data_IF_750855721842
#
_entry.id   IF_750855721842
#
_cell.length_a   1.000
_cell.length_b   1.000
_cell.length_c   1.000
_cell.angle_alpha   90.00
_cell.angle_beta   90.00
_cell.angle_gamma   90.00
#
_symmetry.space_group_name_H-M   'P 1'
#
loop_
_entity.id
_entity.type
_entity.pdbx_description
1 polymer ?
#
# COMPACT_ATOMS: atom_id res chain seq x y z
N UNK A 1 -4.41 25.36 10.01
CA UNK A 1 -3.23 24.03 9.13
C UNK A 1 -4.01 24.39 7.46
N UNK A 2 -2.93 24.33 6.67
CA UNK A 2 -3.29 24.06 5.30
C UNK A 2 -3.10 23.06 4.56
N UNK A 3 -2.04 22.25 5.36
CA UNK A 3 -2.15 20.60 5.06
C UNK A 3 -2.50 19.73 5.78
N UNK A 4 -3.29 18.33 5.08
CA UNK A 4 -4.03 17.66 6.07
C UNK A 4 -3.24 16.28 5.33
N UNK A 5 -3.68 15.04 5.88
CA UNK A 5 -3.79 13.89 5.47
C UNK A 5 -5.14 13.31 6.01
N UNK A 6 -5.77 12.02 4.84
CA UNK A 6 -6.95 11.42 5.46
C UNK A 6 -6.70 10.12 6.32
N UNK A 7 -5.58 9.45 5.64
CA UNK A 7 -5.11 8.15 6.36
C UNK A 7 -3.52 7.72 6.66
N UNK A 8 -3.16 7.29 7.81
CA UNK A 8 -1.54 7.44 7.96
C UNK A 8 -1.79 5.66 7.65
N UNK A 9 -0.47 5.52 6.68
CA UNK A 9 0.16 4.42 5.71
C UNK A 9 -1.59 3.29 5.76
N UNK A 10 -1.86 4.02 4.67
CA UNK A 10 -3.31 3.69 4.04
C UNK A 10 -3.02 2.54 3.05
N UNK A 11 -1.72 2.64 2.52
CA UNK A 11 -1.74 1.02 1.70
C UNK A 11 -0.75 -0.11 2.94
N UNK A 12 -0.59 -0.18 4.02
CA UNK A 12 -1.05 -0.86 5.56
C UNK A 12 -1.78 -2.06 4.49
N UNK A 13 -3.38 -1.66 4.61
CA UNK A 13 -4.36 -2.35 4.34
C UNK A 13 -4.40 -3.49 3.22
N UNK A 14 -3.18 -3.01 2.47
CA UNK A 14 -3.15 -4.52 1.00
C UNK A 14 -2.11 -5.68 1.94
N UNK A 15 -1.98 -5.38 3.06
CA UNK A 15 -1.15 -6.51 3.86
C UNK A 15 -2.33 -7.32 5.16
N UNK A 16 -1.97 -8.67 5.13
CA UNK A 16 -3.56 -8.80 5.97
C UNK A 16 -2.94 -8.25 7.23
N UNK A 17 -2.21 -7.80 8.24
CA UNK A 17 -2.04 -6.68 9.35
C UNK A 17 -3.01 -5.47 9.31
N UNK A 18 -3.38 -5.07 7.90
CA UNK A 18 -3.87 -3.84 7.73
C UNK A 18 -5.63 -4.07 8.03
N UNK A 19 -5.96 -5.45 8.29
CA UNK A 19 -6.96 -5.24 8.29
C UNK A 19 -7.51 -4.54 9.48
N UNK A 20 -6.86 -5.48 10.83
CA UNK A 20 -6.54 -5.00 12.11
C UNK A 20 -6.02 -3.72 12.38
N UNK A 21 -5.02 -2.95 11.73
CA UNK A 21 -3.80 -2.38 11.79
C UNK A 21 -4.74 -1.07 11.59
N UNK A 22 -5.44 -0.92 10.08
CA UNK A 22 -5.79 0.10 9.85
C UNK A 22 -7.54 0.47 9.60
N UNK A 23 -8.08 -0.91 9.68
CA UNK A 23 -9.75 -1.02 9.30
C UNK A 23 -10.29 -1.11 10.95
N UNK A 24 -9.38 -1.73 11.67
CA UNK A 24 -10.01 -2.44 12.95
C UNK A 24 -11.06 -3.52 12.60
N UNK A 25 -10.86 -4.35 12.09
CA UNK A 25 -11.08 -5.38 11.75
C UNK A 25 -10.93 -6.59 12.37
N UNK A 26 -11.12 -7.50 13.20
CA UNK A 26 -11.10 -8.54 13.94
C UNK A 26 -12.18 -9.27 13.92
N UNK A 27 -11.04 -11.08 13.57
CA UNK A 27 -12.19 -12.03 12.51
C UNK A 27 -11.78 -12.72 13.68
N UNK A 28 -10.88 -12.93 14.59
CA UNK A 28 -10.83 -14.14 15.89
C UNK A 28 -11.21 -13.38 17.10
N UNK A 29 -12.04 -13.50 17.62
CA UNK A 29 -12.76 -12.73 18.25
C UNK A 29 -12.54 -13.73 19.98
N UNK A 30 -12.20 -15.05 19.59
CA UNK A 30 -11.72 -15.83 21.05
C UNK A 30 -10.26 -15.57 21.50
N UNK A 31 -9.52 -15.08 20.33
CA UNK A 31 -7.82 -14.48 20.64
C UNK A 31 -7.64 -13.25 19.85
N UNK A 32 -8.64 -12.26 20.67
CA UNK A 32 -8.40 -10.62 19.91
C UNK A 32 -6.61 -10.04 20.62
N UNK A 33 -6.30 -10.75 21.14
CA UNK A 33 -4.66 -10.48 21.54
C UNK A 33 -3.84 -10.69 20.38
N UNK A 34 -3.73 -11.59 19.81
CA UNK A 34 -2.74 -12.19 18.82
C UNK A 34 -2.88 -11.79 17.45
N UNK A 35 -2.37 -10.61 17.82
CA UNK A 35 -2.29 -9.58 16.55
C UNK A 35 -2.00 -9.83 15.22
N UNK A 36 -0.97 -10.77 15.11
CA UNK A 36 -0.34 -11.14 14.00
C UNK A 36 -1.08 -12.84 13.62
N UNK A 37 -1.46 -12.96 14.35
CA UNK A 37 -2.37 -14.51 14.33
C UNK A 37 -3.57 -14.27 13.51
N UNK A 38 -4.33 -13.23 13.81
CA UNK A 38 -5.63 -12.71 13.10
C UNK A 38 -5.85 -13.44 11.97
N UNK A 39 -6.91 -14.41 11.54
CA UNK A 39 -6.85 -14.79 10.11
C UNK A 39 -7.32 -13.59 9.17
N UNK A 40 -6.27 -13.89 7.81
CA UNK A 40 -6.41 -12.90 6.65
C UNK A 40 -8.03 -12.99 5.81
N UNK A 41 -8.86 -12.42 5.98
CA UNK A 41 -9.85 -12.61 4.35
C UNK A 41 -9.93 -11.16 3.77
N UNK A 42 -8.95 -11.76 2.64
CA UNK A 42 -9.08 -10.59 1.67
C UNK A 42 -9.57 -10.13 1.01
N UNK A 43 -11.39 -10.72 1.12
CA UNK A 43 -12.14 -9.92 0.66
C UNK A 43 -12.83 -9.24 1.45
N UNK A 44 -12.90 -9.03 2.87
CA UNK A 44 -13.21 -7.81 4.10
C UNK A 44 -12.29 -6.87 3.45
N UNK A 45 -10.69 -7.16 3.72
CA UNK A 45 -9.95 -6.50 4.02
C UNK A 45 -10.37 -5.21 2.94
N UNK A 46 -10.08 -5.57 1.49
CA UNK A 46 -10.45 -5.15 0.23
C UNK A 46 -11.55 -4.18 0.07
N UNK A 47 -12.58 -4.44 0.55
CA UNK A 47 -13.89 -4.26 0.45
C UNK A 47 -13.55 -3.16 1.61
N UNK A 48 -12.90 -2.91 3.45
CA UNK A 48 -12.43 -2.04 4.02
C UNK A 48 -11.73 -0.75 3.25
N UNK A 49 -10.57 -1.36 2.62
CA UNK A 49 -9.56 -0.59 2.00
C UNK A 49 -10.34 0.34 0.41
N UNK A 50 -11.51 0.31 0.25
CA UNK A 50 -12.31 0.79 -1.10
C UNK A 50 -13.14 1.69 -0.45
N UNK A 51 -13.86 1.22 0.84
CA UNK A 51 -14.64 2.58 1.61
C UNK A 51 -13.31 3.86 2.55
N UNK A 52 -12.24 3.24 2.80
CA UNK A 52 -11.51 4.28 2.94
C UNK A 52 -10.67 5.22 1.52
N UNK A 53 -10.88 4.44 0.75
CA UNK A 53 -10.50 5.13 -0.77
C UNK A 53 -11.97 6.51 -0.96
N UNK A 54 -13.63 6.07 -0.38
CA UNK A 54 -14.28 6.60 -0.67
C UNK A 54 -14.27 7.84 -0.03
N UNK A 55 -14.11 7.11 1.55
CA UNK A 55 -14.24 8.25 2.79
C UNK A 55 -12.77 9.45 2.74
N UNK A 56 -11.36 8.97 1.75
CA UNK A 56 -10.32 9.77 1.60
C UNK A 56 -11.14 11.00 0.56
N UNK A 57 -11.93 10.63 -0.41
CA UNK A 57 -11.98 11.15 -1.65
C UNK A 57 -12.92 12.55 -0.96
N UNK A 58 -14.02 11.58 -0.52
CA UNK A 58 -14.91 12.86 0.30
C UNK A 58 -14.77 13.59 1.33
N UNK A 59 -13.47 13.44 2.10
CA UNK A 59 -13.04 14.30 3.38
C UNK A 59 -11.93 15.40 2.13
N UNK A 60 -11.31 15.25 0.91
CA UNK A 60 -10.80 15.71 -0.04
C UNK A 60 -11.34 16.52 -0.50
N UNK A 61 -12.65 16.48 -0.77
CA UNK A 61 -13.89 17.51 -1.58
C UNK A 61 -14.51 18.32 -0.59
N UNK A 62 -14.47 17.76 0.53
CA UNK A 62 -15.00 18.82 1.55
C UNK A 62 -14.10 19.76 1.96
N UNK A 63 -13.08 19.70 2.27
CA UNK A 63 -11.91 20.23 2.56
C UNK A 63 -11.93 21.15 1.65
N UNK A 64 -11.91 20.86 0.44
CA UNK A 64 -11.89 21.94 -1.02
C UNK A 64 -12.47 22.89 -0.61
N UNK A 65 -14.18 22.37 -0.26
CA UNK A 65 -15.71 23.06 -0.28
C UNK A 65 -14.98 24.41 1.00
N UNK A 66 -14.39 23.99 1.99
CA UNK A 66 -14.28 24.76 3.01
C UNK A 66 -13.48 26.19 3.00
N UNK A 67 -12.39 25.40 2.56
CA UNK A 67 -11.39 26.16 2.15
C UNK A 67 -10.46 25.61 0.61
N UNK A 68 -10.21 26.36 -0.61
CA UNK A 68 -9.86 25.93 -1.73
C UNK A 68 -8.30 25.96 -1.21
N UNK A 69 -8.01 26.86 -0.91
CA UNK A 69 -6.36 26.71 -0.30
C UNK A 69 -5.93 25.50 0.76
N UNK A 70 -6.70 24.50 0.77
CA UNK A 70 -6.19 23.76 1.76
C UNK A 70 -5.86 22.65 1.14
N UNK A 71 -4.58 21.69 1.29
CA UNK A 71 -4.04 20.76 0.57
C UNK A 71 -4.10 19.24 1.00
N UNK A 72 -4.53 17.90 0.41
CA UNK A 72 -4.96 17.16 1.20
C UNK A 72 -4.39 16.23 0.56
N UNK A 73 -3.75 15.22 1.48
CA UNK A 73 -2.27 14.53 0.38
C UNK A 73 -2.69 12.81 0.65
N UNK A 74 -2.77 11.94 0.13
CA UNK A 74 -2.20 10.25 0.51
C UNK A 74 -0.55 10.44 1.23
N UNK A 75 -1.04 9.62 2.72
CA UNK A 75 0.34 8.82 3.31
C UNK A 75 0.08 7.40 3.45
N UNK A 76 1.42 7.07 2.87
CA UNK A 76 1.63 5.55 2.38
C UNK A 76 3.00 5.49 3.16
N UNK A 77 3.43 3.62 3.40
CA UNK A 77 4.43 3.21 3.74
C UNK A 77 5.38 3.01 2.02
N UNK A 78 6.04 3.30 1.74
CA UNK A 78 6.96 2.65 0.71
C UNK A 78 8.04 1.97 0.90
N UNK A 79 7.22 0.94 0.65
CA UNK A 79 8.14 -0.39 0.45
C UNK A 79 9.52 -0.97 -0.59
N UNK A 80 10.48 -0.12 -0.58
CA UNK A 80 11.03 -0.11 -1.54
C UNK A 80 11.82 -2.43 -1.69
N UNK A 81 11.47 -2.30 -3.41
CA UNK A 81 12.02 -3.56 -3.24
C UNK A 81 12.33 -4.25 -4.48
N UNK A 82 13.19 -4.55 -4.74
CA UNK A 82 14.41 -4.95 -5.86
C UNK A 82 13.89 -6.71 -6.52
N UNK A 83 14.01 -7.16 -7.29
CA UNK A 83 14.61 -8.33 -7.79
C UNK A 83 15.77 -8.77 -7.17
N UNK A 84 15.82 -10.13 -6.54
CA UNK A 84 16.87 -10.86 -6.26
C UNK A 84 18.19 -11.21 -6.97
N UNK A 85 17.26 -11.14 -7.96
CA UNK A 85 18.47 -11.74 -9.32
C UNK A 85 17.78 -11.43 -10.69
N UNK A 86 18.43 -11.27 -11.59
CA UNK A 86 17.92 -10.80 -12.77
C UNK A 86 17.15 -12.21 -13.34
N UNK A 87 16.65 -13.49 -13.16
CA UNK A 87 15.63 -13.69 -13.59
C UNK A 87 14.68 -13.27 -13.83
N UNK A 88 13.66 -13.40 -15.02
CA UNK A 88 12.89 -12.58 -15.37
C UNK A 88 11.77 -13.23 -14.42
N UNK A 89 11.57 -14.55 -13.70
CA UNK A 89 10.32 -14.52 -12.78
C UNK A 89 10.51 -13.88 -11.57
N UNK A 90 11.82 -13.62 -11.00
CA UNK A 90 12.17 -12.46 -9.92
C UNK A 90 11.51 -11.16 -10.17
N UNK A 91 12.00 -10.30 -11.27
CA UNK A 91 11.50 -9.03 -11.87
C UNK A 91 10.27 -9.11 -11.86
N UNK A 92 9.40 -10.02 -12.42
CA UNK A 92 7.89 -10.47 -12.56
C UNK A 92 7.21 -9.97 -10.91
N UNK A 93 7.64 -10.87 -9.82
CA UNK A 93 7.60 -10.93 -8.87
C UNK A 93 7.97 -9.95 -8.13
N UNK A 94 8.55 -9.11 -8.43
CA UNK A 94 8.64 -8.17 -7.77
C UNK A 94 8.26 -6.71 -8.31
N UNK A 95 7.85 -6.74 -9.31
CA UNK A 95 6.61 -5.77 -10.64
C UNK A 95 5.43 -6.04 -9.71
N UNK A 96 4.85 -6.96 -9.40
CA UNK A 96 3.82 -7.18 -8.70
C UNK A 96 3.54 -6.86 -7.46
N UNK A 97 4.83 -7.17 -6.69
CA UNK A 97 4.59 -6.81 -4.92
C UNK A 97 4.77 -5.00 -5.20
N UNK A 98 5.65 -4.39 -6.33
CA UNK A 98 5.50 -3.03 -6.17
C UNK A 98 4.31 -2.38 -6.72
N UNK A 99 3.38 -3.08 -7.79
CA UNK A 99 1.70 -2.69 -8.17
C UNK A 99 1.16 -2.95 -6.55
N UNK A 100 1.16 -3.80 -6.31
CA UNK A 100 -0.03 -3.72 -4.69
C UNK A 100 0.47 -3.28 -3.83
N UNK A 101 1.61 -3.31 -3.56
CA UNK A 101 2.29 -2.27 -1.94
C UNK A 101 2.84 -0.85 -2.32
N UNK A 102 3.60 -0.30 -3.46
CA UNK A 102 3.60 0.91 -3.66
C UNK A 102 2.63 1.66 -4.46
N UNK A 103 2.10 0.54 -5.23
CA UNK A 103 0.87 2.22 -6.38
C UNK A 103 -0.32 1.57 -6.21
N UNK A 104 -0.79 0.18 -5.90
CA UNK A 104 -2.18 0.81 -6.02
C UNK A 104 -2.74 1.61 -5.43
N UNK A 105 -2.62 1.89 -3.70
CA UNK A 105 -3.20 2.74 -3.18
C UNK A 105 -3.16 4.71 -3.80
N UNK A 106 -1.83 4.46 -3.85
CA UNK A 106 -1.20 5.95 -4.04
C UNK A 106 -1.93 6.14 -6.12
N UNK A 107 -2.20 5.10 -6.44
CA UNK A 107 -3.03 5.54 -7.97
C UNK A 107 -4.56 5.58 -7.91
N UNK A 108 -5.03 4.72 -6.81
CA UNK A 108 -6.59 5.14 -6.51
C UNK A 108 -6.69 6.64 -6.22
N UNK A 109 -5.95 6.73 -5.17
CA UNK A 109 -5.94 8.04 -4.72
C UNK A 109 -5.16 9.26 -5.45
N UNK A 110 -4.60 9.51 -6.56
CA UNK A 110 -3.88 10.21 -7.10
C UNK A 110 -4.87 10.60 -8.42
N UNK A 111 -5.12 9.57 -8.79
CA UNK A 111 -6.06 9.36 -10.23
C UNK A 111 -7.36 9.26 -10.39
N UNK A 112 -8.00 8.95 -9.10
CA UNK A 112 -9.47 9.20 -8.47
C UNK A 112 -10.22 7.67 -9.58
N UNK A 113 -9.48 6.76 -9.97
CA UNK A 113 -9.97 5.29 -10.43
C UNK A 113 -8.87 4.49 -10.13
N UNK A 114 -9.45 3.07 -9.97
CA UNK A 114 -8.60 1.53 -9.94
C UNK A 114 -7.47 1.84 -11.14
N UNK A 115 -6.40 1.04 -11.11
CA UNK A 115 -5.65 1.30 -12.28
C UNK A 115 -5.83 -0.12 -13.09
N UNK A 116 -5.52 0.14 -14.16
CA UNK A 116 -6.10 -1.39 -15.14
C UNK A 116 -5.36 -2.56 -14.38
N UNK A 117 -3.94 -2.66 -13.71
CA UNK A 117 -3.71 -3.79 -13.19
C UNK A 117 -4.50 -4.20 -11.79
N UNK A 118 -5.46 -3.17 -11.04
CA UNK A 118 -6.12 -4.24 -10.03
C UNK A 118 -7.04 -4.98 -10.49
N UNK A 119 -7.60 -5.42 -11.38
CA UNK A 119 -8.76 -6.42 -11.56
C UNK A 119 -7.78 -7.40 -11.36
N UNK A 120 -6.71 -7.77 -11.93
CA UNK A 120 -5.93 -8.98 -12.17
C UNK A 120 -5.49 -9.07 -10.29
N UNK A 121 -4.69 -8.09 -9.63
CA UNK A 121 -4.27 -8.06 -8.52
C UNK A 121 -5.31 -9.05 -7.84
N UNK A 122 -6.72 -8.51 -7.78
CA UNK A 122 -7.92 -8.63 -7.13
C UNK A 122 -8.22 -9.75 -7.54
N UNK A 123 -8.23 -10.46 -8.59
CA UNK A 123 -9.07 -11.49 -9.16
C UNK A 123 -7.63 -13.12 -8.59
N UNK A 124 -6.76 -12.43 -8.48
CA UNK A 124 -5.78 -13.41 -7.78
C UNK A 124 -6.21 -13.90 -6.65
N UNK A 125 -6.32 -13.48 -6.09
CA UNK A 125 -6.78 -12.91 -4.05
C UNK A 125 -8.53 -13.27 -4.03
N UNK A 126 -9.29 -13.66 -4.77
CA UNK A 126 -10.27 -14.26 -5.13
C UNK A 126 -11.05 -12.51 -4.40
N UNK A 127 -11.01 -11.40 -4.86
CA UNK A 127 -11.76 -10.19 -4.08
C UNK A 127 -12.61 -10.27 -5.41
N UNK A 128 -13.56 -9.72 -4.74
CA UNK A 128 -14.19 -8.98 -5.88
C UNK A 128 -15.04 -7.66 -4.76
N UNK A 129 -14.72 -6.55 -5.75
CA UNK A 129 -15.51 -5.29 -5.01
C UNK A 129 -16.43 -5.37 -5.08
N UNK A 130 -17.66 -4.56 -3.97
CA UNK A 130 -19.04 -4.02 -3.96
C UNK A 130 -18.83 -2.42 -3.97
N UNK A 131 -19.15 -1.87 -4.88
CA UNK A 131 -19.11 -0.82 -4.99
C UNK A 131 -20.57 -0.31 -5.13
N UNK A 132 -20.68 1.27 -4.64
CA UNK A 132 -22.32 1.78 -4.79
C UNK A 132 -22.43 2.77 -5.85
N UNK A 133 -23.42 3.23 -6.05
CA UNK A 133 -23.53 4.08 -6.83
C UNK A 133 -23.34 5.72 -6.81
N UNK A 134 -22.44 5.58 -7.42
CA UNK A 134 -21.62 7.49 -7.40
C UNK A 134 -20.23 6.89 -6.87
N UNK A 135 -19.55 6.17 -6.32
CA UNK A 135 -18.38 5.96 -6.10
C UNK A 135 -17.28 5.66 -6.82
N UNK A 136 -17.66 5.51 -8.02
CA UNK A 136 -16.69 6.38 -9.08
C UNK A 136 -16.63 7.39 -9.32
N UNK A 137 -17.54 8.40 -9.08
CA UNK A 137 -17.49 9.68 -9.08
C UNK A 137 -17.15 10.35 -8.22
N UNK A 138 -17.34 9.65 -6.64
CA UNK A 138 -16.91 10.52 -5.37
C UNK A 138 -14.73 10.49 -5.89
N UNK A 139 -14.68 9.03 -6.07
CA UNK A 139 -13.39 9.07 -6.21
C UNK A 139 -12.60 10.14 -7.31
N UNK A 140 -13.42 9.97 -8.17
CA UNK A 140 -12.91 11.10 -9.80
C UNK A 140 -12.71 12.29 -9.23
N UNK A 141 -13.61 12.79 -8.26
CA UNK A 141 -13.75 14.65 -7.83
C UNK A 141 -12.82 14.33 -6.55
N UNK A 142 -12.41 13.71 -5.79
CA UNK A 142 -12.00 13.66 -4.45
C UNK A 142 -10.44 13.08 -4.81
N UNK A 143 -9.59 13.25 -5.82
CA UNK A 143 -8.19 13.47 -5.77
C UNK A 143 -7.53 14.08 -4.83
N UNK A 144 -6.02 13.18 -4.30
CA UNK A 144 -5.23 14.28 -3.53
C UNK A 144 -4.65 14.91 -3.92
N UNK A 145 -4.46 16.57 -3.48
CA UNK A 145 -3.19 17.54 -3.71
C UNK A 145 -1.50 16.99 -4.32
N UNK A 146 -1.15 16.14 -3.27
CA UNK A 146 0.42 15.50 -3.11
C UNK A 146 -0.28 13.90 -2.57
N UNK A 147 1.26 13.28 -2.63
CA UNK A 147 1.51 12.00 -2.33
C UNK A 147 2.85 12.11 -0.93
N UNK A 148 2.79 11.66 0.19
CA UNK A 148 3.93 11.63 0.79
C UNK A 148 3.88 9.87 1.42
N UNK A 149 5.23 9.75 1.63
CA UNK A 149 5.44 8.44 1.99
C UNK A 149 6.17 7.94 3.29
N UNK A 150 6.43 7.50 4.37
CA UNK A 150 7.18 6.99 5.62
C UNK A 150 8.18 5.62 4.18
N UNK A 151 9.44 5.91 4.70
CA UNK A 151 10.08 5.15 4.04
C UNK A 151 11.34 5.05 5.27
N UNK A 152 11.36 3.22 5.44
CA UNK A 152 11.81 2.42 6.57
C UNK A 152 13.43 1.88 6.35
N UNK A 153 12.64 0.91 5.44
CA UNK A 153 13.82 -0.29 4.65
C UNK A 153 13.20 -0.37 3.51
N UNK A 154 14.55 -1.32 2.38
CA UNK A 154 14.08 -2.22 1.70
C UNK A 154 14.02 -3.80 1.45
N UNK A 155 13.83 -4.36 1.14
CA UNK A 155 14.01 -5.91 0.27
C UNK A 155 13.96 -6.61 -1.07
N UNK A 156 14.31 -7.59 -0.79
CA UNK A 156 14.00 -8.27 -2.20
C UNK A 156 12.66 -9.10 -2.26
N UNK A 157 12.59 -9.57 -3.89
CA UNK A 157 11.47 -10.49 -4.17
C UNK A 157 12.26 -11.60 -5.22
N UNK A 158 11.52 -12.66 -4.92
CA UNK A 158 12.24 -13.79 -5.51
C UNK A 158 11.20 -14.55 -5.76
N UNK A 159 10.85 -15.29 -7.23
CA UNK A 159 9.78 -16.53 -7.55
C UNK A 159 10.59 -17.81 -6.59
N UNK A 160 11.77 -18.13 -6.54
CA UNK A 160 11.98 -19.26 -5.03
C UNK A 160 12.00 -19.19 -3.75
N UNK A 161 10.54 -19.90 -4.03
CA UNK A 161 9.90 -20.78 -2.48
C UNK A 161 11.09 -20.82 -1.50
N UNK A 162 12.53 -21.58 -1.89
CA UNK A 162 13.62 -21.84 -0.86
C UNK A 162 14.25 -21.14 -0.09
N UNK A 163 13.70 -19.57 -0.57
CA UNK A 163 14.58 -18.45 0.16
C UNK A 163 13.66 -18.19 1.11
N UNK A 164 14.01 -17.61 2.33
CA UNK A 164 13.72 -17.37 3.33
C UNK A 164 13.17 -15.88 3.85
N UNK A 165 12.03 -15.57 4.30
CA UNK A 165 11.99 -14.14 4.09
C UNK A 165 12.83 -14.01 5.11
N UNK A 166 13.34 -12.54 5.35
CA UNK A 166 14.04 -11.66 6.49
C UNK A 166 13.33 -11.43 8.12
N UNK A 167 14.11 -12.12 9.27
CA UNK A 167 13.46 -11.18 10.03
C UNK A 167 13.23 -9.81 10.11
N UNK A 168 12.41 -9.34 10.90
CA UNK A 168 12.01 -7.94 11.22
C UNK A 168 11.54 -7.36 9.85
N UNK A 169 11.30 -8.30 8.84
CA UNK A 169 10.32 -7.53 7.68
C UNK A 169 9.02 -8.32 7.65
N UNK A 170 8.19 -7.21 8.20
CA UNK A 170 6.35 -7.47 8.18
C UNK A 170 5.87 -6.95 7.03
N UNK A 171 6.28 -6.70 6.01
CA UNK A 171 6.02 -6.30 4.30
C UNK A 171 6.60 -7.34 3.99
N UNK A 172 6.98 -8.60 4.14
CA UNK A 172 7.39 -9.84 3.32
C UNK A 172 8.99 -9.30 2.60
N UNK A 173 9.20 -10.77 1.61
CA UNK A 173 10.24 -10.38 0.74
C UNK A 173 11.46 -10.50 1.68
N UNK A 174 12.97 -10.96 0.70
CA UNK A 174 13.62 -11.88 0.86
C UNK A 174 14.65 -10.76 1.25
N UNK A 175 16.01 -10.85 2.25
CA UNK A 175 17.15 -10.13 2.44
C UNK A 175 17.85 -9.44 1.15
N UNK A 176 18.06 -8.14 0.92
CA UNK A 176 19.02 -8.14 -0.08
C UNK A 176 20.45 -8.52 0.07
N UNK A 177 21.34 -9.27 -0.58
CA UNK A 177 22.65 -9.42 0.02
C UNK A 177 24.00 -8.66 -0.29
N UNK A 178 23.12 -7.18 -0.32
CA UNK A 178 24.34 -6.20 -0.96
C UNK A 178 24.31 -5.07 0.35
N UNK A 179 23.20 -5.00 1.34
CA UNK A 179 23.08 -4.64 2.59
C UNK A 179 22.83 -4.97 3.85
N UNK A 180 23.28 -4.27 4.73
CA UNK A 180 23.69 -4.25 5.99
C UNK A 180 21.91 -4.19 6.28
N UNK A 181 22.16 -4.91 7.53
CA UNK A 181 20.22 -4.56 8.66
C UNK A 181 20.83 -4.14 10.26
N UNK A 182 19.80 -3.36 10.82
CA UNK A 182 20.22 -2.37 11.79
C UNK A 182 19.85 -3.71 12.90
N UNK A 183 19.75 -3.48 14.42
CA UNK A 183 19.71 -4.15 15.11
C UNK A 183 18.18 -4.95 15.42
N UNK A 184 17.09 -4.47 14.45
CA UNK A 184 15.71 -4.78 14.34
C UNK A 184 15.81 -5.68 13.18
N UNK A 185 16.57 -5.92 12.58
CA UNK A 185 16.73 -6.83 11.24
C UNK A 185 16.58 -5.76 9.87
N UNK A 186 16.10 -4.85 10.14
CA UNK A 186 15.88 -3.80 8.97
C UNK A 186 16.83 -3.73 8.28
N UNK A 187 17.14 -3.71 6.86
CA UNK A 187 18.15 -3.27 5.88
C UNK A 187 17.92 -2.15 5.61
N UNK A 188 19.49 -1.46 6.15
CA UNK A 188 19.65 -0.11 6.08
C UNK A 188 19.86 0.27 4.36
N UNK A 189 19.11 1.18 3.47
CA UNK A 189 19.01 1.15 2.20
C UNK A 189 19.29 2.63 1.69
N UNK A 190 19.72 3.69 2.48
CA UNK A 190 19.50 5.02 1.49
C UNK A 190 19.57 5.46 0.35
N UNK A 191 19.44 4.41 -0.61
CA UNK A 191 19.52 4.67 -2.19
C UNK A 191 17.79 4.40 -2.19
N UNK A 192 17.37 3.11 -1.82
CA UNK A 192 16.37 2.81 -1.72
C UNK A 192 15.01 4.38 -1.81
N UNK A 193 15.71 5.07 -0.98
CA UNK A 193 14.73 6.53 -0.98
C UNK A 193 14.67 7.09 -2.59
N UNK A 194 15.62 7.01 -2.87
CA UNK A 194 15.86 7.74 -3.94
C UNK A 194 15.08 7.01 -4.94
N UNK A 195 14.92 5.75 -5.54
CA UNK A 195 14.12 5.22 -5.84
C UNK A 195 12.67 5.18 -6.47
N UNK A 196 11.42 6.00 -5.53
CA UNK A 196 10.56 6.43 -5.62
C UNK A 196 10.69 7.32 -6.81
N UNK A 197 11.28 8.38 -6.16
CA UNK A 197 11.46 9.42 -7.38
C UNK A 197 11.36 9.64 -8.50
N UNK A 198 12.25 8.55 -8.43
CA UNK A 198 12.73 8.39 -10.23
C UNK A 198 11.29 7.13 -11.24
N UNK A 199 10.43 6.80 -10.45
CA UNK A 199 9.80 6.03 -11.17
C UNK A 199 8.20 6.07 -10.59
N UNK A 200 7.86 6.99 -9.74
CA UNK A 200 6.15 7.62 -9.43
C UNK A 200 6.53 8.86 -9.74
N UNK A 201 6.99 9.83 -10.00
CA UNK A 201 6.68 11.16 -10.14
C UNK A 201 6.87 11.36 -11.70
N UNK A 202 6.70 10.72 -12.67
CA UNK A 202 7.04 11.20 -14.15
C UNK A 202 5.80 10.80 -14.78
N UNK A 203 4.72 12.34 -14.09
CA UNK A 203 3.53 12.06 -14.93
C UNK A 203 2.62 13.50 -14.09
N UNK A 204 2.66 13.93 -12.89
CA UNK A 204 2.31 15.56 -13.33
C UNK A 204 3.55 16.70 -12.17
#
# INVERSE_FOLDING_TARGET
>A
VKYWLTFNEINSSVAPMGALLNQGILNDLENPTVFMEQPDIPQQRFQGLHHMFVASALAVKMAHEIDPEYKVGNMMIYAASYPLTCNPKDVLVCQKYNRLYNYYCADVQAYGAYPAYADSLLKEMGVVLEKEAGDEEILKNGTVDFITFSYYMSSCQTADSKEKSGEGNILGGVLNPYLKASDWGWQIDPEGLRYPFSTTISGK
#
